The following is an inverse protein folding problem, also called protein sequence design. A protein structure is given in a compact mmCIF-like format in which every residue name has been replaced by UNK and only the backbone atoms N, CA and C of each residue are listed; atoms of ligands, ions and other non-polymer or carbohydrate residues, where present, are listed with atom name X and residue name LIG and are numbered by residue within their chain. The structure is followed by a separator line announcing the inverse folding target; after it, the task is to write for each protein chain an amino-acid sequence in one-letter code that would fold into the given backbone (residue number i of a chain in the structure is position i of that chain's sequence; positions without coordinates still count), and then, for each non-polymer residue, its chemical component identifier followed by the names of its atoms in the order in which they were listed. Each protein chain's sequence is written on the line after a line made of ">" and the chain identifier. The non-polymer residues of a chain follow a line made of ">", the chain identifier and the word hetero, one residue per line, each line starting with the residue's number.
data_IF_563764253996
#
_entry.id   IF_563764253996
#
_cell.length_a   1.000
_cell.length_b   1.000
_cell.length_c   1.000
_cell.angle_alpha   90.00
_cell.angle_beta   90.00
_cell.angle_gamma   90.00
#
_symmetry.space_group_name_H-M   'P 1'
#
loop_
_entity.id
_entity.type
_entity.pdbx_description
1 polymer ?
#
# COMPACT_ATOMS: atom_id res chain seq x y z
N UNK A 1 -5.87 20.81 -3.68
CA UNK A 1 -5.59 19.60 -4.58
C UNK A 1 -7.02 19.18 -5.05
N UNK A 2 -6.66 19.59 -6.11
CA UNK A 2 -8.15 19.22 -7.73
C UNK A 2 -8.29 17.68 -7.80
N UNK A 3 -8.98 16.98 -7.45
CA UNK A 3 -9.10 15.29 -8.00
C UNK A 3 -9.19 15.66 -9.59
N UNK A 4 -8.23 14.56 -10.58
CA UNK A 4 -8.22 14.68 -11.91
C UNK A 4 -8.50 13.54 -12.20
N UNK A 5 -8.51 12.01 -11.71
CA UNK A 5 -8.70 10.86 -11.96
C UNK A 5 -9.05 10.07 -10.86
N UNK A 6 -9.52 8.95 -11.11
CA UNK A 6 -9.29 7.66 -10.38
C UNK A 6 -8.75 6.02 -11.07
N UNK A 7 -8.26 5.65 -10.50
CA UNK A 7 -7.04 4.79 -10.50
C UNK A 7 -7.32 3.29 -9.78
N UNK A 8 -7.28 2.36 -10.37
CA UNK A 8 -6.96 0.84 -9.57
C UNK A 8 -5.35 0.00 -10.02
N UNK A 9 -4.77 0.06 -8.76
CA UNK A 9 -3.49 -1.06 -9.18
C UNK A 9 -4.19 -2.70 -8.35
N UNK A 10 -3.81 -3.46 -9.38
CA UNK A 10 -4.01 -4.68 -8.59
C UNK A 10 -3.58 -5.86 -9.72
N UNK A 11 -3.41 -7.10 -8.80
CA UNK A 11 -2.30 -8.04 -8.86
C UNK A 11 -2.17 -8.70 -8.26
N UNK A 12 -0.87 -9.44 -8.03
CA UNK A 12 -0.64 -10.61 -7.34
C UNK A 12 1.37 -10.45 -7.05
N UNK A 13 1.58 -11.01 -5.46
CA UNK A 13 3.08 -11.41 -4.85
C UNK A 13 3.08 -12.50 -4.24
N UNK A 14 4.29 -12.79 -3.96
CA UNK A 14 4.98 -13.76 -3.80
C UNK A 14 4.59 -13.83 -1.64
N UNK A 15 4.39 -15.03 -1.35
CA UNK A 15 4.68 -14.40 0.21
C UNK A 15 5.76 -13.73 0.81
N UNK A 16 5.95 -12.88 1.85
CA UNK A 16 6.68 -12.28 2.25
C UNK A 16 7.37 -11.66 0.88
N UNK A 17 7.60 -11.04 0.30
CA UNK A 17 7.59 -10.51 -1.50
C UNK A 17 7.22 -9.08 -1.35
N UNK A 18 8.33 -7.68 -1.74
CA UNK A 18 8.11 -6.86 -1.77
C UNK A 18 7.46 -6.13 -2.98
N UNK A 19 6.88 -5.94 -3.64
CA UNK A 19 6.74 -5.19 -4.96
C UNK A 19 6.26 -3.64 -5.18
N UNK A 20 7.02 -3.49 -5.99
CA UNK A 20 7.05 -1.67 -6.76
C UNK A 20 5.83 -1.61 -7.26
N UNK A 21 5.19 -0.37 -7.09
CA UNK A 21 4.23 0.14 -7.99
C UNK A 21 4.66 1.48 -8.74
N UNK A 22 5.04 1.89 -9.67
CA UNK A 22 5.46 2.53 -10.23
C UNK A 22 4.49 3.62 -10.60
N UNK A 23 4.17 4.79 -10.50
CA UNK A 23 3.04 5.87 -10.11
C UNK A 23 3.64 7.33 -10.94
N UNK A 24 4.82 7.66 -10.64
CA UNK A 24 5.47 8.59 -11.89
C UNK A 24 4.70 8.82 -13.00
N UNK A 25 4.21 9.69 -12.89
CA UNK A 25 3.63 10.08 -14.58
C UNK A 25 4.39 11.40 -15.69
N UNK A 26 5.45 11.54 -15.05
CA UNK A 26 6.57 12.43 -15.58
C UNK A 26 6.34 14.03 -15.09
N UNK A 27 5.17 14.38 -13.90
CA UNK A 27 4.80 15.84 -13.36
C UNK A 27 4.95 15.57 -11.92
N UNK A 28 5.98 16.78 -11.21
CA UNK A 28 5.77 16.76 -9.59
C UNK A 28 4.64 17.91 -9.33
N UNK A 29 4.00 18.54 -10.46
CA UNK A 29 2.79 18.67 -10.05
C UNK A 29 1.42 17.61 -9.42
N UNK A 30 1.41 16.68 -9.80
CA UNK A 30 0.52 15.30 -9.37
C UNK A 30 1.11 13.86 -8.72
N UNK A 31 -0.01 13.64 -8.38
CA UNK A 31 0.14 12.44 -7.17
C UNK A 31 -1.39 11.99 -7.01
N UNK A 32 -1.09 10.87 -6.26
CA UNK A 32 -1.89 9.99 -5.77
C UNK A 32 -2.21 9.78 -4.24
N UNK A 33 -3.60 9.89 -4.20
CA UNK A 33 -3.91 9.49 -2.56
C UNK A 33 -4.43 7.94 -2.74
N UNK A 34 -3.86 6.45 -2.32
CA UNK A 34 -4.77 6.02 -1.99
C UNK A 34 -5.91 6.12 -0.85
N UNK A 35 -7.16 5.32 -1.50
CA UNK A 35 -7.99 5.44 -0.70
C UNK A 35 -9.07 4.08 -0.24
N UNK A 36 -8.48 2.89 -1.20
CA UNK A 36 -8.81 2.30 -0.17
C UNK A 36 -7.53 0.83 -0.73
N UNK A 37 -7.45 -0.03 -0.06
CA UNK A 37 -6.51 -1.19 0.31
C UNK A 37 -6.58 -2.22 0.93
N UNK A 38 -7.01 -3.63 -0.17
CA UNK A 38 -7.27 -4.61 -0.01
C UNK A 38 -6.60 -5.98 -0.23
N UNK A 39 -6.39 -6.87 0.63
CA UNK A 39 -5.37 -8.06 0.19
C UNK A 39 -6.63 -9.31 0.30
N UNK A 40 -6.09 -10.29 -0.76
CA UNK A 40 -6.68 -11.63 -0.36
C UNK A 40 -5.38 -12.47 -0.56
N UNK A 41 -5.83 -14.07 -0.19
CA UNK A 41 -5.04 -15.28 -0.13
C UNK A 41 -5.28 -15.33 -2.04
N UNK A 42 -4.22 -16.36 -2.49
CA UNK A 42 -4.56 -16.95 -3.95
C UNK A 42 -5.33 -18.05 -3.23
N UNK A 43 -5.63 -18.97 -2.20
CA UNK A 43 -6.10 -19.62 -1.91
C UNK A 43 -7.54 -19.21 -0.44
N UNK A 44 -8.94 -18.90 -1.20
CA UNK A 44 -9.46 -18.45 -0.08
C UNK A 44 -10.53 -19.32 0.73
N UNK A 45 -10.29 -20.54 0.22
CA UNK A 45 -10.61 -21.84 1.34
C UNK A 45 -9.83 -22.62 1.85
N UNK A 46 -8.01 -22.42 1.65
CA UNK A 46 -7.67 -22.96 2.85
C UNK A 46 -7.22 -22.47 4.10
N UNK A 47 -7.54 -22.90 4.97
CA UNK A 47 -7.51 -22.58 6.40
C UNK A 47 -6.08 -22.18 6.89
N UNK A 48 -5.74 -20.86 7.68
CA UNK A 48 -4.68 -20.15 7.78
C UNK A 48 -3.98 -19.61 6.84
N UNK A 49 -4.37 -19.38 4.92
CA UNK A 49 -4.04 -18.75 5.08
C UNK A 49 -4.51 -16.87 5.34
N UNK A 50 -4.76 -16.70 6.31
CA UNK A 50 -4.50 -15.11 6.70
C UNK A 50 -3.48 -14.40 5.71
N UNK A 51 -4.27 -13.67 4.91
CA UNK A 51 -3.33 -12.44 5.07
C UNK A 51 -3.17 -11.05 5.47
N UNK A 52 -2.00 -10.57 5.50
CA UNK A 52 -1.76 -8.92 5.77
C UNK A 52 -0.81 -8.39 4.92
N UNK A 53 -0.81 -7.23 4.50
CA UNK A 53 -0.29 -6.28 3.57
C UNK A 53 0.14 -5.16 3.91
N UNK A 54 1.08 -4.57 3.45
CA UNK A 54 1.37 -2.80 4.14
C UNK A 54 1.83 -2.07 2.78
N UNK A 55 1.17 -1.01 2.90
CA UNK A 55 1.80 0.09 1.25
C UNK A 55 2.46 0.56 2.21
N UNK A 56 3.75 1.30 1.37
CA UNK A 56 4.83 2.01 2.34
C UNK A 56 5.10 3.08 0.78
N UNK A 57 5.74 4.15 0.76
CA UNK A 57 6.38 5.31 0.14
C UNK A 57 7.43 4.83 -0.31
N UNK A 58 8.18 4.20 0.87
CA UNK A 58 9.69 3.52 0.29
C UNK A 58 9.84 2.03 0.67
N UNK A 59 10.37 1.36 0.13
CA UNK A 59 10.92 0.22 0.00
C UNK A 59 11.39 -0.71 1.62
N UNK A 60 12.01 0.00 2.45
CA UNK A 60 12.50 -0.07 3.54
C UNK A 60 11.98 -0.10 4.66
N UNK A 61 10.61 1.08 4.27
CA UNK A 61 9.27 0.79 5.55
C UNK A 61 8.08 -0.34 4.98
N UNK A 62 8.30 -0.96 3.61
CA UNK A 62 7.65 -1.68 3.24
C UNK A 62 7.26 -3.26 3.78
N UNK A 63 7.55 -3.66 5.07
CA UNK A 63 8.07 -4.88 5.78
C UNK A 63 6.66 -5.60 6.46
N UNK A 64 6.93 -6.90 6.80
CA UNK A 64 6.00 -7.01 7.68
C UNK A 64 5.03 -6.81 9.32
N UNK A 65 5.92 -5.50 9.79
CA UNK A 65 5.80 -4.73 11.15
C UNK A 65 4.45 -4.08 10.64
N UNK A 66 3.36 -3.59 11.43
CA UNK A 66 2.27 -2.64 11.18
C UNK A 66 3.12 -1.79 12.05
N UNK A 67 4.02 -0.88 11.86
CA UNK A 67 4.26 0.25 12.15
C UNK A 67 3.77 1.90 12.14
N UNK A 68 2.59 2.12 12.91
CA UNK A 68 1.69 3.23 12.85
C UNK A 68 2.83 4.39 12.73
N UNK A 69 3.99 4.15 13.39
CA UNK A 69 4.73 5.61 13.99
C UNK A 69 5.66 5.99 12.66
N UNK A 70 5.72 5.07 11.91
CA UNK A 70 6.36 4.56 10.20
C UNK A 70 5.91 5.87 9.24
N UNK A 71 5.74 7.40 9.14
CA UNK A 71 4.92 8.42 8.14
C UNK A 71 5.15 7.76 6.38
N UNK A 72 5.97 6.63 6.86
CA UNK A 72 6.64 6.21 5.27
C UNK A 72 5.43 5.12 5.30
N UNK A 73 4.67 4.41 6.10
CA UNK A 73 3.43 3.35 5.78
C UNK A 73 2.42 3.53 5.80
N UNK A 74 1.90 3.90 4.76
CA UNK A 74 -0.04 4.92 4.40
C UNK A 74 -1.28 3.87 3.95
N UNK A 75 -1.02 2.33 4.41
CA UNK A 75 -2.08 1.45 4.66
C UNK A 75 -1.60 0.61 5.22
N UNK A 76 -2.83 -0.42 5.96
CA UNK A 76 -3.03 -1.90 6.28
C UNK A 76 -4.00 -2.42 5.82
N UNK A 77 -3.69 -3.84 5.38
CA UNK A 77 -5.31 -4.20 5.11
C UNK A 77 -4.71 -6.14 5.83
N UNK A 78 -5.62 -6.72 6.36
CA UNK A 78 -5.61 -7.83 6.81
C UNK A 78 -6.52 -8.79 6.64
N UNK A 79 -6.72 -9.99 6.18
CA UNK A 79 -7.92 -10.94 6.03
C UNK A 79 -7.77 -12.23 7.15
N UNK A 80 -8.49 -12.73 7.54
CA UNK A 80 -8.56 -13.81 8.38
C UNK A 80 -9.36 -15.00 7.13
N UNK A 81 -8.79 -16.11 7.34
CA UNK A 81 -9.36 -16.97 6.26
C UNK A 81 -9.77 -18.08 7.62
N UNK A 82 -11.04 -18.68 7.71
CA UNK A 82 -11.68 -19.41 8.45
C UNK A 82 -12.57 -20.85 7.65
N UNK A 83 -12.40 -22.20 8.08
CA UNK A 83 -13.23 -22.95 8.06
C UNK A 83 -14.95 -22.20 7.35
N UNK A 84 -14.89 -22.44 6.38
CA UNK A 84 -16.48 -21.91 5.92
C UNK A 84 -16.11 -20.01 4.66
N UNK A 85 -14.94 -19.62 4.74
CA UNK A 85 -14.51 -18.58 3.72
C UNK A 85 -13.74 -17.49 4.84
N UNK A 86 -14.07 -16.14 3.70
CA UNK A 86 -13.33 -15.12 4.89
C UNK A 86 -14.04 -14.79 6.33
N UNK A 87 -13.30 -14.84 7.47
CA UNK A 87 -13.75 -13.93 8.38
C UNK A 87 -13.39 -12.45 7.87
N UNK A 88 -13.80 -11.74 8.99
CA UNK A 88 -13.76 -9.73 9.12
C UNK A 88 -12.37 -9.70 9.07
N UNK A 89 -11.83 -8.75 7.66
CA UNK A 89 -10.32 -8.54 7.85
C UNK A 89 -10.87 -7.05 8.88
N UNK A 90 -8.77 -6.62 8.54
CA UNK A 90 -8.91 -5.24 9.42
C UNK A 90 -8.12 -4.55 8.41
N UNK A 91 -7.49 -3.40 9.12
CA UNK A 91 -6.55 -2.72 8.38
C UNK A 91 -7.22 -1.03 8.27
N UNK A 92 -6.41 -0.05 7.83
CA UNK A 92 -7.02 1.54 7.59
C UNK A 92 -6.18 1.50 6.49
N UNK A 93 -6.43 3.10 5.51
CA UNK A 93 -5.78 3.71 4.93
C UNK A 93 -5.47 5.19 5.86
N UNK A 94 -3.99 5.16 6.13
CA UNK A 94 -3.82 6.95 6.38
C UNK A 94 -4.24 7.94 5.54
N UNK A 95 -5.52 8.61 5.90
CA UNK A 95 -6.35 9.22 5.55
C UNK A 95 -5.39 10.61 5.01
N UNK A 96 -4.14 11.12 5.47
CA UNK A 96 -3.21 12.30 5.01
C UNK A 96 -1.79 11.82 4.03
N UNK A 97 -2.20 10.70 3.38
CA UNK A 97 -1.20 10.14 2.38
C UNK A 97 -1.34 10.96 1.24
N UNK A 98 -0.28 10.70 0.69
CA UNK A 98 -0.14 11.47 -0.50
C UNK A 98 1.44 11.41 -1.82
N UNK A 99 1.34 10.29 -2.92
CA UNK A 99 2.21 9.77 -3.34
C UNK A 99 2.71 10.21 -4.56
N UNK A 100 4.00 10.75 -4.82
CA UNK A 100 4.40 11.54 -6.18
C UNK A 100 5.05 10.08 -7.21
N UNK A 101 5.87 9.47 -6.54
CA UNK A 101 6.46 8.54 -7.73
C UNK A 101 6.51 6.55 -7.60
N UNK A 102 6.60 5.95 -6.14
CA UNK A 102 6.39 4.73 -6.32
C UNK A 102 5.38 4.91 -4.67
N UNK A 103 5.29 3.01 -5.04
CA UNK A 103 4.43 2.51 -4.26
C UNK A 103 4.76 1.11 -4.05
N UNK A 104 5.19 0.71 -2.78
CA UNK A 104 5.65 -0.22 -2.26
C UNK A 104 4.11 -1.08 -1.67
N UNK A 105 4.50 -2.41 -1.90
CA UNK A 105 3.51 -3.35 -1.46
C UNK A 105 4.16 -4.63 -0.49
N UNK A 106 3.83 -4.65 0.63
CA UNK A 106 4.79 -5.63 1.20
C UNK A 106 3.24 -6.78 1.69
N UNK A 107 3.37 -8.02 1.85
CA UNK A 107 2.49 -8.67 2.22
C UNK A 107 3.00 -10.28 2.90
N UNK A 108 2.15 -10.66 3.47
CA UNK A 108 2.80 -12.04 4.15
C UNK A 108 1.29 -12.83 4.29
N UNK A 109 1.48 -14.29 3.83
CA UNK A 109 0.48 -14.94 4.00
C UNK A 109 0.64 -16.47 4.94
N UNK A 110 -0.12 -16.80 6.07
CA UNK A 110 0.14 -17.35 6.96
C UNK A 110 0.10 -18.84 6.45
N UNK A 111 -0.18 -19.38 5.14
CA UNK A 111 0.17 -20.88 4.83
C UNK A 111 1.19 -20.29 3.75
N UNK A 112 2.15 -19.55 3.58
CA UNK A 112 3.07 -18.98 2.55
C UNK A 112 2.25 -18.93 1.02
N UNK A 113 1.17 -19.29 0.68
CA UNK A 113 0.65 -18.76 -0.65
C UNK A 113 0.81 -17.24 -1.36
N UNK A 114 0.75 -17.57 -2.62
CA UNK A 114 0.80 -16.09 -2.89
C UNK A 114 -0.40 -15.09 -2.41
N UNK A 115 -0.41 -13.47 -2.89
CA UNK A 115 -1.31 -12.71 -2.03
C UNK A 115 -2.02 -11.42 -2.88
N UNK A 116 -2.95 -12.11 -3.31
CA UNK A 116 -3.80 -10.74 -4.20
C UNK A 116 -4.33 -9.85 -3.84
N UNK A 117 -4.05 -8.01 -4.69
CA UNK A 117 -4.38 -7.28 -3.63
C UNK A 117 -5.00 -6.37 -4.86
N UNK A 118 -5.94 -5.45 -4.73
CA UNK A 118 -6.77 -4.57 -5.27
C UNK A 118 -6.34 -2.91 -4.54
N UNK A 119 -5.66 -1.59 -5.19
CA UNK A 119 -5.64 -0.36 -5.08
C UNK A 119 -6.26 0.36 -5.52
N UNK A 120 -7.05 1.60 -4.58
CA UNK A 120 -7.90 2.42 -5.36
C UNK A 120 -7.36 3.97 -4.83
N UNK A 121 -6.90 4.50 -6.08
CA UNK A 121 -6.43 5.81 -5.99
C UNK A 121 -7.20 6.83 -6.42
N UNK A 122 -7.00 7.68 -6.05
CA UNK A 122 -7.63 9.14 -6.47
C UNK A 122 -6.37 10.15 -6.87
N UNK A 123 -6.33 10.57 -8.36
CA UNK A 123 -5.24 11.31 -8.80
C UNK A 123 -5.40 12.98 -8.47
N UNK A 124 -4.75 13.49 -8.15
CA UNK A 124 -4.85 15.14 -7.94
C UNK A 124 -3.96 15.72 -8.73
N UNK A 125 -4.44 16.85 -9.21
CA UNK A 125 -3.39 18.11 -9.44
C UNK A 125 -3.01 18.78 -8.11
N UNK A 126 -1.60 19.14 -7.55
CA UNK A 126 -1.28 19.68 -6.91
C UNK A 126 -0.59 20.98 -6.95
N UNK A 127 0.14 21.75 -5.52
CA UNK A 127 1.44 22.44 -6.47
C UNK A 127 2.53 21.90 -6.38
N UNK A 128 3.42 22.42 -7.15
CA UNK A 128 4.83 22.12 -7.55
C UNK A 128 5.78 21.81 -6.23
N UNK A 129 5.49 22.78 -5.34
CA UNK A 129 6.04 22.45 -3.75
C UNK A 129 5.25 21.63 -3.12
N UNK A 130 4.41 21.53 -3.28
CA UNK A 130 3.83 20.17 -2.08
C UNK A 130 4.10 18.64 -2.98
N UNK A 131 4.37 18.55 -4.06
CA UNK A 131 4.59 17.30 -4.48
C UNK A 131 6.15 17.31 -4.20
N UNK A 132 6.95 18.00 -4.38
CA UNK A 132 8.30 18.41 -3.88
C UNK A 132 8.45 18.10 -2.22
N UNK A 133 7.18 18.58 -1.79
CA UNK A 133 7.87 18.25 -0.22
C UNK A 133 6.94 16.74 0.04
N UNK A 134 6.33 16.26 -0.35
CA UNK A 134 6.02 14.53 -0.39
C UNK A 134 7.30 14.10 -0.65
N UNK A 135 7.75 14.12 -1.46
CA UNK A 135 9.13 13.39 -2.37
C UNK A 135 10.00 13.63 -0.69
N UNK A 136 10.62 14.89 0.03
CA UNK A 136 11.61 15.16 0.72
C UNK A 136 10.88 14.66 2.53
N UNK A 137 9.97 14.22 2.93
CA UNK A 137 9.55 13.55 3.82
C UNK A 137 9.60 12.84 3.64
N UNK A 138 9.65 12.23 2.79
CA UNK A 138 9.53 10.47 2.43
C UNK A 138 11.35 9.99 2.67
N UNK A 139 11.85 10.86 2.02
CA UNK A 139 13.89 10.65 1.56
C UNK A 139 14.11 11.21 3.31
N UNK A 140 13.92 12.32 4.01
CA UNK A 140 14.52 12.56 5.22
C UNK A 140 13.83 11.60 6.71
N UNK A 141 13.16 11.06 6.31
CA UNK A 141 12.94 9.85 7.41
C UNK A 141 13.60 8.17 7.11
N UNK A 142 14.12 8.00 5.52
CA UNK A 142 14.62 7.22 5.68
C UNK A 142 16.29 7.34 5.62
N UNK A 143 16.80 8.32 6.27
CA UNK A 143 18.19 8.88 6.69
C UNK A 143 18.58 8.95 8.25
N UNK A 144 17.15 8.41 8.58
CA UNK A 144 17.06 8.52 10.40
C UNK A 144 17.35 7.43 11.14
N UNK A 145 16.43 5.88 10.32
CA UNK A 145 16.68 4.76 10.70
C UNK A 145 18.05 3.91 10.55
#
# INVERSE_FOLDING_TARGET
>A
MKKIGQYTARGQISDQATKRITLFDGRFDTGYKVVSFKVFPDEPYTAAADVVGVLATESAAATNDWDLNDQRQIAWASVDIRTGGFAEGGGDVDPDNFIVEDLYFHGKNGNSGAINYLIVMEKYETSEWMGALAMVRNSAQDVGS
#
